data_IF_019013545306
#
_entry.id   IF_019013545306
#
_cell.length_a   1.000
_cell.length_b   1.000
_cell.length_c   1.000
_cell.angle_alpha   90.00
_cell.angle_beta   90.00
_cell.angle_gamma   90.00
#
_symmetry.space_group_name_H-M   'P 1'
#
loop_
_entity.id
_entity.type
_entity.pdbx_description
1 polymer ?
#
# COMPACT_ATOMS: atom_id res chain seq x y z
N UNK A 1 -4.96 4.60 -29.63
CA UNK A 1 -4.83 3.20 -28.67
C UNK A 1 -4.77 4.09 -27.28
N UNK A 2 -5.90 3.93 -26.55
CA UNK A 2 -5.53 4.15 -25.39
C UNK A 2 -4.06 3.49 -24.38
N UNK A 3 -2.97 4.82 -24.37
CA UNK A 3 -2.64 3.47 -23.31
C UNK A 3 -2.80 3.01 -22.42
N UNK A 4 -2.72 1.71 -22.69
CA UNK A 4 -3.67 1.43 -21.10
C UNK A 4 -2.55 1.33 -19.74
N UNK A 5 -2.24 1.92 -19.41
CA UNK A 5 -1.16 2.46 -18.51
C UNK A 5 -1.21 1.72 -17.25
N UNK A 6 -0.14 1.07 -16.67
CA UNK A 6 0.04 -0.12 -15.82
C UNK A 6 -0.68 0.33 -14.34
N UNK A 7 -1.18 -0.51 -13.50
CA UNK A 7 -2.01 -0.17 -12.26
C UNK A 7 -0.92 -0.55 -11.07
N UNK A 8 -1.20 1.11 -10.46
CA UNK A 8 -0.42 0.78 -9.25
C UNK A 8 -0.90 0.88 -7.83
N UNK A 9 -1.09 -0.05 -6.76
CA UNK A 9 -1.68 -0.03 -5.56
C UNK A 9 -0.57 0.19 -4.62
N UNK A 10 -1.10 1.12 -3.88
CA UNK A 10 0.01 1.23 -2.94
C UNK A 10 -1.10 1.32 -1.54
N UNK A 11 -0.31 0.65 -0.50
CA UNK A 11 -1.01 0.23 0.35
C UNK A 11 -0.52 0.67 1.77
N UNK A 12 -0.68 1.57 2.81
CA UNK A 12 -0.32 1.94 3.82
C UNK A 12 1.10 2.23 3.80
N UNK A 13 1.78 3.15 2.57
CA UNK A 13 3.07 3.94 2.90
C UNK A 13 2.98 5.30 3.25
N UNK A 14 2.11 5.22 4.48
CA UNK A 14 2.79 6.36 5.70
C UNK A 14 3.62 5.62 6.54
N UNK A 15 4.20 6.74 6.72
CA UNK A 15 5.68 6.04 8.16
C UNK A 15 4.68 5.81 9.63
N UNK A 16 3.85 6.37 9.43
CA UNK A 16 2.37 5.95 10.68
C UNK A 16 1.95 4.76 10.43
N UNK A 17 1.66 4.34 9.18
CA UNK A 17 0.33 3.32 9.37
C UNK A 17 0.40 2.71 10.19
N UNK A 18 1.22 1.79 11.07
CA UNK A 18 1.51 0.71 11.89
C UNK A 18 1.91 1.36 13.54
N UNK A 19 1.29 1.77 14.14
CA UNK A 19 1.42 2.75 15.47
C UNK A 19 2.33 2.03 16.12
N UNK A 20 3.95 2.89 16.80
CA UNK A 20 5.11 2.03 17.08
C UNK A 20 5.93 0.96 16.07
N UNK A 21 5.55 0.99 14.74
CA UNK A 21 6.13 0.08 13.91
C UNK A 21 6.25 1.10 12.61
N UNK A 22 7.52 1.65 12.49
CA UNK A 22 8.55 2.41 11.66
C UNK A 22 8.64 1.41 10.28
N UNK A 23 8.22 1.90 9.09
CA UNK A 23 8.99 1.08 7.87
C UNK A 23 10.41 1.20 7.61
N UNK A 24 11.06 0.59 7.25
CA UNK A 24 12.64 0.11 7.19
C UNK A 24 12.78 1.30 6.12
N UNK A 25 14.09 2.16 6.58
CA UNK A 25 14.80 3.14 5.83
C UNK A 25 14.67 2.97 4.17
N UNK A 26 15.48 1.73 3.62
CA UNK A 26 15.37 1.08 2.62
C UNK A 26 13.86 0.91 1.79
N UNK A 27 12.85 0.46 2.28
CA UNK A 27 12.17 0.41 2.03
C UNK A 27 11.20 2.05 1.77
N UNK A 28 11.36 2.84 2.46
CA UNK A 28 10.69 4.12 2.59
C UNK A 28 11.44 4.59 1.20
N UNK A 29 13.03 4.41 0.50
CA UNK A 29 13.69 4.81 -0.28
C UNK A 29 12.72 3.88 -1.40
N UNK A 30 13.20 2.62 -1.29
CA UNK A 30 11.89 2.06 -2.60
C UNK A 30 10.72 2.52 -3.04
N UNK A 31 9.93 2.62 -1.90
CA UNK A 31 8.25 3.26 -2.44
C UNK A 31 8.73 4.97 -3.48
N UNK A 32 9.71 5.64 -2.52
CA UNK A 32 9.63 7.20 -3.34
C UNK A 32 10.07 6.63 -4.81
N UNK A 33 11.13 5.88 -5.26
CA UNK A 33 11.41 5.34 -6.62
C UNK A 33 10.56 4.92 -7.04
N UNK A 34 10.00 3.77 -7.07
CA UNK A 34 8.49 3.62 -7.37
C UNK A 34 7.65 4.51 -7.78
N UNK A 35 6.90 5.19 -7.02
CA UNK A 35 6.04 5.78 -7.06
C UNK A 35 6.51 7.09 -8.34
N UNK A 36 8.07 7.55 -7.97
CA UNK A 36 8.67 8.57 -9.08
C UNK A 36 8.47 7.84 -10.54
N UNK A 37 8.88 6.81 -10.56
CA UNK A 37 8.66 5.76 -12.08
C UNK A 37 7.29 6.00 -11.94
N UNK A 38 6.67 5.54 -11.41
CA UNK A 38 5.49 5.07 -11.68
C UNK A 38 4.65 6.05 -12.65
N UNK A 39 4.58 7.15 -11.68
CA UNK A 39 3.93 8.96 -12.27
C UNK A 39 4.78 8.94 -13.46
N UNK A 40 6.06 9.22 -13.78
CA UNK A 40 6.85 9.43 -15.18
C UNK A 40 5.78 8.63 -16.13
N UNK A 41 5.56 7.19 -16.04
CA UNK A 41 4.88 6.74 -17.14
C UNK A 41 3.74 6.63 -17.20
N UNK A 42 3.09 7.33 -16.37
CA UNK A 42 1.45 8.21 -16.74
C UNK A 42 0.86 6.72 -15.93
N UNK A 43 1.19 5.72 -15.17
CA UNK A 43 0.42 4.80 -14.68
C UNK A 43 -0.67 5.02 -13.50
N UNK A 44 -1.91 4.56 -13.77
CA UNK A 44 -2.79 4.78 -12.73
C UNK A 44 -2.63 4.36 -11.55
N UNK A 45 -2.19 5.58 -10.23
CA UNK A 45 -1.93 4.70 -9.17
C UNK A 45 -3.24 5.30 -8.15
N UNK A 46 -3.53 3.96 -7.41
CA UNK A 46 -4.36 4.06 -6.46
C UNK A 46 -3.76 3.82 -4.36
N UNK A 47 -4.32 4.95 -3.85
CA UNK A 47 -3.90 4.51 -2.21
C UNK A 47 -5.04 4.12 -1.75
N UNK A 48 -4.73 2.86 -1.16
CA UNK A 48 -5.52 2.70 0.31
C UNK A 48 -4.43 2.79 1.30
N UNK A 49 -4.95 3.72 2.83
CA UNK A 49 -4.18 4.54 3.69
C UNK A 49 -5.12 4.38 4.82
N UNK A 50 -4.55 4.28 5.65
CA UNK A 50 -5.11 4.06 7.46
C UNK A 50 -5.03 5.47 7.71
N UNK A 51 -6.67 5.88 8.27
CA UNK A 51 -7.08 6.98 9.37
C UNK A 51 -5.40 6.69 10.39
N UNK A 52 -4.69 7.47 10.60
CA UNK A 52 -4.11 7.50 11.60
C UNK A 52 -4.96 8.92 12.35
N UNK A 53 -4.12 9.11 13.66
CA UNK A 53 -4.81 10.34 14.16
C UNK A 53 -3.43 11.55 14.03
N UNK A 54 -4.45 12.62 13.78
CA UNK A 54 -3.66 13.81 13.26
C UNK A 54 -2.62 13.63 14.70
N UNK A 55 -1.17 13.55 14.33
CA UNK A 55 -0.10 13.80 15.02
C UNK A 55 0.61 15.60 14.37
N UNK A 56 0.54 16.02 14.64
CA UNK A 56 0.99 17.39 14.49
C UNK A 56 2.39 17.19 13.74
N UNK A 57 2.76 16.90 12.82
CA UNK A 57 3.82 16.52 12.39
C UNK A 57 4.87 17.66 11.75
N UNK A 58 5.84 18.05 12.50
CA UNK A 58 7.08 18.84 11.95
C UNK A 58 7.61 18.59 10.84
N UNK A 59 7.41 19.10 9.62
CA UNK A 59 7.82 18.85 8.42
C UNK A 59 9.60 17.84 8.17
N UNK A 60 8.78 16.33 8.50
CA UNK A 60 9.92 15.25 8.51
C UNK A 60 10.19 15.35 6.95
N UNK A 61 11.31 14.82 6.67
CA UNK A 61 11.38 14.95 4.91
C UNK A 61 11.60 13.20 4.67
N UNK A 62 11.08 12.69 5.84
CA UNK A 62 11.02 11.20 5.75
C UNK A 62 9.60 10.58 4.67
N UNK A 63 8.56 11.57 5.13
CA UNK A 63 7.55 11.00 4.14
C UNK A 63 7.26 12.02 2.90
N UNK A 64 8.68 12.45 2.23
CA UNK A 64 8.45 13.53 0.75
C UNK A 64 8.49 12.25 0.14
N UNK A 65 7.17 12.73 -0.73
CA UNK A 65 7.47 11.53 -2.06
C UNK A 65 6.54 10.92 -1.82
N UNK A 66 6.32 9.96 -0.70
CA UNK A 66 4.94 9.45 -0.43
C UNK A 66 3.42 9.54 -0.60
N UNK A 67 3.66 10.82 -0.23
CA UNK A 67 1.98 11.24 -0.58
C UNK A 67 1.69 11.31 -1.95
N UNK A 68 0.21 10.79 -1.57
CA UNK A 68 -0.87 11.02 -2.68
C UNK A 68 -0.74 12.27 -3.43
N UNK A 69 -0.40 12.38 -4.78
CA UNK A 69 -0.93 13.16 -5.99
C UNK A 69 -2.29 13.84 -5.67
N UNK A 70 -3.18 15.12 -6.33
CA UNK A 70 -4.40 15.28 -6.36
C UNK A 70 -5.40 14.65 -7.39
N UNK A 71 -4.46 13.93 -8.24
CA UNK A 71 -4.67 12.90 -9.44
C UNK A 71 -4.70 12.02 -9.05
N UNK A 72 -4.30 11.53 -8.08
CA UNK A 72 -4.37 10.16 -7.69
C UNK A 72 -5.36 9.75 -6.57
N UNK A 73 -6.25 8.44 -6.69
CA UNK A 73 -7.36 8.27 -5.74
C UNK A 73 -6.83 7.64 -4.68
N UNK A 74 -7.62 8.03 -3.43
CA UNK A 74 -7.31 7.49 -1.85
C UNK A 74 -7.94 7.00 -1.56
N UNK A 75 -8.22 6.10 -0.88
CA UNK A 75 -9.01 5.05 -0.12
C UNK A 75 -9.12 4.63 1.21
N UNK A 76 -9.44 5.66 1.98
CA UNK A 76 -9.32 5.27 3.88
C UNK A 76 -9.69 4.16 4.26
N UNK A 77 -9.56 3.46 5.04
CA UNK A 77 -9.73 2.69 5.83
C UNK A 77 -9.21 2.84 7.58
N UNK A 78 -10.36 2.25 8.62
CA UNK A 78 -10.15 2.69 9.86
C UNK A 78 -8.74 1.53 10.15
N UNK A 79 -9.08 0.55 10.12
CA UNK A 79 -8.59 -1.18 10.63
C UNK A 79 -7.34 -1.52 9.82
N UNK A 80 -6.48 -2.07 10.48
CA UNK A 80 -5.13 -2.71 9.87
C UNK A 80 -5.39 -3.86 8.64
N UNK A 81 -6.80 -4.31 8.35
CA UNK A 81 -7.63 -4.78 7.43
C UNK A 81 -8.15 -3.65 6.31
N UNK A 82 -7.88 -3.80 5.10
CA UNK A 82 -8.41 -2.98 4.12
C UNK A 82 -10.08 -3.41 3.86
N UNK A 83 -10.37 -4.36 4.66
CA UNK A 83 -11.44 -5.59 4.02
C UNK A 83 -13.03 -4.55 3.58
N UNK A 84 -12.67 -3.44 4.93
CA UNK A 84 -13.64 -2.50 5.34
C UNK A 84 -13.90 -1.26 4.41
N UNK A 85 -12.70 -0.55 3.42
CA UNK A 85 -12.85 -0.11 2.41
C UNK A 85 -13.71 -0.16 0.95
N UNK A 86 -14.93 0.14 1.43
CA UNK A 86 -16.00 -0.05 -0.44
C UNK A 86 -15.30 0.47 -1.42
N UNK A 87 -14.79 1.39 -1.21
CA UNK A 87 -14.44 2.28 -2.19
C UNK A 87 -13.57 1.71 -3.00
N UNK A 88 -12.59 1.58 -1.90
CA UNK A 88 -11.54 0.03 -2.72
C UNK A 88 -12.01 -1.09 -3.55
N UNK A 89 -12.79 -1.73 -2.23
CA UNK A 89 -13.54 -3.27 -3.33
C UNK A 89 -13.90 -2.38 -4.68
N UNK A 90 -14.58 -1.51 -4.53
CA UNK A 90 -15.22 -1.43 -5.93
C UNK A 90 -14.20 -1.06 -7.47
N UNK A 91 -12.98 -0.39 -7.40
CA UNK A 91 -11.70 -0.10 -7.74
C UNK A 91 -11.14 -1.50 -8.15
N UNK A 92 -10.82 -2.30 -6.98
CA UNK A 92 -10.30 -3.54 -6.96
C UNK A 92 -11.13 -4.22 -8.23
N UNK A 93 -12.18 -4.35 -8.25
CA UNK A 93 -13.59 -5.41 -8.91
C UNK A 93 -13.53 -4.73 -10.51
N UNK A 94 -13.20 -3.39 -10.90
CA UNK A 94 -12.93 -2.65 -11.61
C UNK A 94 -11.83 -2.85 -12.66
N UNK A 95 -10.67 -3.43 -11.80
CA UNK A 95 -9.29 -3.71 -12.14
C UNK A 95 -9.20 -5.03 -12.51
N UNK A 96 -10.85 -6.06 -12.46
CA UNK A 96 -10.65 -7.32 -12.30
C UNK A 96 -9.97 -8.05 -13.97
N UNK A 97 -9.46 -9.01 -13.93
CA UNK A 97 -8.67 -9.18 -15.24
C UNK A 97 -7.70 -8.44 -15.51
N UNK A 98 -7.03 -7.13 -14.68
CA UNK A 98 -5.57 -6.42 -15.04
C UNK A 98 -4.45 -7.17 -13.90
N UNK A 99 -3.44 -6.54 -14.41
CA UNK A 99 -2.16 -7.10 -13.80
C UNK A 99 -2.26 -5.73 -12.74
N UNK A 100 -2.00 -5.84 -11.66
CA UNK A 100 -1.74 -5.09 -10.65
C UNK A 100 -0.67 -4.74 -9.66
N UNK A 101 0.40 -3.91 -9.84
CA UNK A 101 1.25 -3.48 -8.66
C UNK A 101 1.18 -3.47 -7.84
N UNK A 102 1.79 -4.26 -6.49
CA UNK A 102 1.44 -3.90 -5.11
C UNK A 102 2.50 -3.61 -4.23
N UNK A 103 2.67 -2.02 -3.58
CA UNK A 103 3.49 -2.14 -2.72
C UNK A 103 2.95 -1.96 -1.50
N UNK A 104 3.30 -2.37 -0.14
CA UNK A 104 2.65 -1.95 0.67
C UNK A 104 3.43 -1.73 2.17
N UNK A 105 3.69 -1.52 3.21
CA UNK A 105 4.42 -1.62 4.68
C UNK A 105 3.63 -2.48 5.33
N UNK A 106 2.06 -2.08 5.39
CA UNK A 106 1.66 -3.02 6.64
C UNK A 106 1.01 -4.43 5.79
N UNK A 107 2.19 -5.43 6.44
CA UNK A 107 1.73 -6.72 5.73
C UNK A 107 -0.14 -7.07 6.24
N UNK A 108 -0.49 -6.63 7.41
CA UNK A 108 -1.85 -7.11 7.48
C UNK A 108 -2.72 -6.43 6.53
N UNK A 109 -2.79 -5.10 5.99
CA UNK A 109 -3.50 -4.81 4.93
C UNK A 109 -3.16 -5.46 3.44
N UNK A 110 -1.84 -5.87 3.52
CA UNK A 110 -1.74 -6.55 2.09
C UNK A 110 -2.21 -7.58 2.07
N UNK A 111 -2.16 -8.64 3.26
CA UNK A 111 -2.85 -10.00 3.20
C UNK A 111 -4.52 -9.80 3.43
N UNK A 112 -4.93 -8.51 3.83
CA UNK A 112 -6.34 -8.66 3.63
C UNK A 112 -6.95 -8.75 2.10
N UNK A 113 -5.65 -7.29 1.63
CA UNK A 113 -6.31 -7.06 -0.01
C UNK A 113 -5.81 -8.68 -0.60
N UNK A 114 -4.86 -9.47 -1.07
CA UNK A 114 -4.87 -10.69 -1.04
C UNK A 114 -6.13 -11.58 -1.18
N UNK A 115 -6.57 -11.42 0.47
CA UNK A 115 -7.60 -13.04 0.54
C UNK A 115 -9.07 -12.04 -0.67
N UNK A 116 -8.72 -10.27 -0.45
CA UNK A 116 -10.16 -9.93 -0.83
C UNK A 116 -10.44 -10.12 -2.74
N UNK A 117 -8.77 -10.49 -2.91
CA UNK A 117 -8.57 -10.13 -4.48
C UNK A 117 -8.66 -11.68 -4.60
N UNK A 118 -8.32 -12.54 -3.99
CA UNK A 118 -8.44 -14.31 -4.39
C UNK A 118 -9.29 -14.68 -5.54
N UNK A 119 -10.76 -14.74 -5.50
CA UNK A 119 -11.54 -15.11 -6.07
C UNK A 119 -12.34 -14.82 -7.41
N UNK A 120 -12.24 -13.19 -7.08
CA UNK A 120 -12.39 -12.58 -8.63
C UNK A 120 -12.22 -11.17 -8.31
N UNK A 121 -10.79 -10.99 -8.04
CA UNK A 121 -9.90 -9.65 -8.01
C UNK A 121 -9.10 -9.59 -9.40
N UNK A 122 -7.73 -8.62 -9.54
CA UNK A 122 -6.87 -8.50 -10.08
C UNK A 122 -6.04 -8.95 -10.23
N UNK A 123 -4.55 -9.75 -11.09
CA UNK A 123 -3.93 -10.27 -10.84
C UNK A 123 -2.57 -9.67 -9.60
N UNK A 124 -2.34 -9.80 -9.03
CA UNK A 124 -1.39 -9.00 -8.04
C UNK A 124 -0.06 -9.39 -8.22
N UNK A 125 0.85 -8.44 -8.67
CA UNK A 125 2.33 -8.74 -8.79
C UNK A 125 2.92 -7.86 -7.62
N UNK A 126 3.60 -8.78 -5.82
CA UNK A 126 4.27 -7.94 -5.31
C UNK A 126 5.30 -7.44 -5.87
N UNK A 127 5.82 -5.93 -5.69
CA UNK A 127 6.62 -5.04 -5.81
C UNK A 127 7.74 -5.10 -4.40
N UNK A 128 8.88 -6.12 -4.43
CA UNK A 128 9.35 -6.67 -3.48
C UNK A 128 10.45 -5.80 -2.37
N UNK A 129 11.01 -4.77 -3.27
CA UNK A 129 11.85 -3.70 -2.54
C UNK A 129 10.75 -2.40 -2.04
N UNK A 130 9.53 -2.87 -2.03
CA UNK A 130 9.08 -2.22 -0.77
C UNK A 130 8.34 -2.73 0.35
N UNK A 131 7.39 -3.26 0.33
CA UNK A 131 7.42 -4.52 2.02
C UNK A 131 8.48 -4.64 2.56
N UNK A 132 8.85 -4.90 3.62
CA UNK A 132 10.13 -5.50 4.84
C UNK A 132 9.10 -7.00 4.50
N UNK A 133 9.51 -7.79 3.75
CA UNK A 133 9.57 -9.08 3.64
C UNK A 133 10.62 -9.54 4.87
N UNK A 134 11.08 -9.01 5.16
CA UNK A 134 12.03 -9.38 6.23
C UNK A 134 11.36 -9.77 7.56
N UNK A 135 10.25 -8.48 7.69
CA UNK A 135 8.66 -9.20 8.65
C UNK A 135 8.64 -10.42 8.32
N UNK A 136 7.97 -11.10 7.26
CA UNK A 136 7.47 -12.47 7.39
C UNK A 136 8.76 -13.44 7.73
N UNK A 137 9.90 -13.33 7.73
CA UNK A 137 10.88 -14.30 7.84
C UNK A 137 11.52 -13.68 9.64
N UNK A 138 10.56 -12.84 10.10
CA UNK A 138 11.50 -12.44 11.38
C UNK A 138 10.39 -13.70 12.38
N UNK A 139 11.35 -14.06 13.29
CA UNK A 139 10.87 -15.47 14.01
C UNK A 139 9.79 -14.44 15.32
N UNK A 140 10.30 -12.86 15.58
CA UNK A 140 9.85 -12.48 16.42
C UNK A 140 8.22 -11.59 15.88
N UNK A 141 8.00 -11.46 14.84
CA UNK A 141 6.92 -11.05 13.88
C UNK A 141 5.73 -12.60 14.15
N UNK A 142 6.13 -13.25 14.48
CA UNK A 142 5.19 -14.75 14.67
C UNK A 142 4.22 -14.10 16.16
N UNK A 143 4.92 -12.99 17.11
CA UNK A 143 4.05 -12.89 18.42
C UNK A 143 3.04 -11.36 18.22
N UNK A 144 2.81 -11.28 16.99
CA UNK A 144 2.10 -10.43 16.58
C UNK A 144 0.51 -10.85 16.07
N UNK A 145 0.96 -12.34 15.53
CA UNK A 145 0.00 -13.30 15.12
C UNK A 145 -0.83 -13.69 16.03
N UNK A 146 -0.36 -13.85 17.54
CA UNK A 146 -0.96 -14.63 18.44
C UNK A 146 -1.09 -13.63 19.57
N UNK A 147 -2.64 -12.93 18.96
CA UNK A 147 -3.53 -11.95 19.97
C UNK A 147 -2.92 -11.84 21.38
N UNK A 148 -2.92 -10.86 22.50
CA UNK A 148 -3.07 -10.72 23.81
C UNK A 148 -4.29 -11.82 24.08
#
# INVERSE_FOLDING_TARGET
MQNLGNRLLCIDLQVDAVPGCAPDPSSIFGARQLLTLARRLGWNIAHARRRTQVVIRARNGAQAGLNPLMTEQVFFHDDRSIAGSHGLSDLLQSWRDETVYVAAFDHVALLSCLLACHEHGPKLVLIEDVPPLQTLTDTAAKHDFHGA
#
